data_IF_236590838846
#
_entry.id   IF_236590838846
#
_cell.length_a   1.000
_cell.length_b   1.000
_cell.length_c   1.000
_cell.angle_alpha   90.00
_cell.angle_beta   90.00
_cell.angle_gamma   90.00
#
_symmetry.space_group_name_H-M   'P 1'
#
loop_
_entity.id
_entity.type
_entity.pdbx_description
1 polymer ?
#
# COMPACT_ATOMS: atom_id res chain seq x y z
N UNK A 1 -8.43 -22.43 0.01
CA UNK A 1 -9.05 -21.15 -0.09
C UNK A 1 -8.88 -19.68 -0.47
N UNK A 2 -9.40 -20.03 -1.52
CA UNK A 2 -9.40 -18.43 -2.49
C UNK A 2 -9.03 -17.12 -1.53
N UNK A 3 -7.60 -16.88 -1.98
CA UNK A 3 -7.45 -15.50 -0.99
C UNK A 3 -8.25 -14.60 -1.15
N UNK A 4 -8.42 -13.57 -0.58
CA UNK A 4 -9.31 -12.37 -0.96
C UNK A 4 -8.53 -11.42 -1.61
N UNK A 5 -8.99 -10.98 -2.27
CA UNK A 5 -8.03 -10.34 -3.98
C UNK A 5 -9.01 -8.70 -3.66
N UNK A 6 -8.19 -8.10 -2.78
CA UNK A 6 -8.93 -6.59 -2.87
C UNK A 6 -7.88 -5.60 -3.89
N UNK A 7 -8.57 -4.67 -4.41
CA UNK A 7 -8.01 -3.23 -4.62
C UNK A 7 -7.47 -2.68 -3.11
N UNK A 8 -6.41 -2.12 -3.63
CA UNK A 8 -5.64 -0.92 -2.57
C UNK A 8 -4.73 0.17 -2.96
N UNK A 9 -5.70 1.17 -2.22
CA UNK A 9 -5.43 2.67 -2.91
C UNK A 9 -4.59 2.81 -2.07
N UNK A 10 -3.20 3.42 -2.55
CA UNK A 10 -1.53 3.65 -1.90
C UNK A 10 -1.94 5.24 -2.27
N UNK A 11 -1.59 5.80 -0.92
CA UNK A 11 -0.77 7.30 -1.58
C UNK A 11 0.24 7.73 -0.24
N UNK A 12 1.25 8.50 -0.89
CA UNK A 12 1.93 9.41 -0.24
C UNK A 12 1.37 10.54 1.21
N UNK A 13 1.89 10.75 2.25
CA UNK A 13 1.11 11.70 3.44
C UNK A 13 0.84 12.79 2.68
N UNK A 14 1.69 13.32 1.97
CA UNK A 14 1.62 14.70 1.11
C UNK A 14 0.19 14.56 0.00
N UNK A 15 -0.10 13.61 -0.82
CA UNK A 15 -0.77 13.28 -1.64
C UNK A 15 -0.39 13.26 -3.21
N UNK A 16 1.13 13.64 -3.66
CA UNK A 16 1.88 14.10 -4.27
C UNK A 16 1.38 12.55 -5.63
N UNK A 17 2.00 11.43 -5.23
CA UNK A 17 1.87 10.09 -5.83
C UNK A 17 0.62 9.01 -4.49
N UNK A 18 0.01 8.91 -6.07
CA UNK A 18 -1.20 7.54 -5.48
C UNK A 18 -1.15 6.62 -6.82
N UNK A 19 -1.44 5.18 -6.09
CA UNK A 19 -1.38 4.31 -7.09
C UNK A 19 -2.93 3.30 -6.30
N UNK A 20 -3.05 2.52 -7.17
CA UNK A 20 -4.20 0.92 -7.35
C UNK A 20 -2.75 0.12 -6.88
N UNK A 21 -2.77 -0.86 -5.91
CA UNK A 21 -1.90 -1.45 -5.83
C UNK A 21 -3.09 -3.46 -5.41
N UNK A 22 -2.73 -4.08 -6.03
CA UNK A 22 -3.60 -5.61 -5.35
C UNK A 22 -3.02 -5.97 -3.90
N UNK A 23 -3.82 -6.11 -3.32
CA UNK A 23 -3.58 -6.26 -1.64
C UNK A 23 -4.41 -7.66 -1.67
N UNK A 24 -3.49 -9.32 -1.26
CA UNK A 24 -4.07 -10.26 -1.11
C UNK A 24 -3.43 -10.52 0.53
N UNK A 25 -5.06 -10.78 1.25
CA UNK A 25 -4.69 -11.03 2.81
C UNK A 25 -4.66 -12.85 2.41
N UNK A 26 -3.72 -13.55 3.21
CA UNK A 26 -3.62 -14.59 3.44
C UNK A 26 -4.40 -15.28 4.72
N UNK A 27 -4.51 -16.40 4.57
CA UNK A 27 -5.60 -17.34 6.18
C UNK A 27 -4.70 -17.15 7.71
N UNK A 28 -3.08 -16.72 7.25
CA UNK A 28 -2.10 -16.76 8.35
C UNK A 28 -2.20 -15.51 8.69
N UNK A 29 -2.94 -14.48 8.12
CA UNK A 29 -3.04 -12.90 8.89
C UNK A 29 -1.62 -12.46 7.99
N UNK A 30 -1.17 -12.75 7.27
CA UNK A 30 -0.46 -12.14 6.20
C UNK A 30 -1.38 -11.01 5.03
N UNK A 31 -0.66 -9.87 4.89
CA UNK A 31 -0.76 -8.97 3.88
C UNK A 31 0.02 -9.10 2.85
N UNK A 32 -0.31 -8.93 1.44
CA UNK A 32 0.69 -9.09 0.39
C UNK A 32 0.19 -8.01 -0.16
N UNK A 33 1.23 -7.20 -0.66
CA UNK A 33 0.69 -5.86 -2.12
C UNK A 33 1.49 -6.59 -2.82
N UNK A 34 0.99 -6.43 -4.36
CA UNK A 34 1.45 -6.65 -5.51
C UNK A 34 1.99 -5.95 -6.34
N UNK A 35 1.29 -5.96 -6.93
CA UNK A 35 0.89 -5.44 -8.39
C UNK A 35 1.01 -4.03 -8.06
N UNK A 36 1.48 -2.45 -8.64
CA UNK A 36 1.11 -1.34 -8.26
C UNK A 36 2.57 -0.81 -7.09
N UNK A 37 2.84 -1.53 -6.34
CA UNK A 37 4.05 -1.79 -5.30
C UNK A 37 4.89 -0.86 -5.86
N UNK A 38 5.40 -1.47 -7.08
CA UNK A 38 7.05 -1.55 -7.51
C UNK A 38 6.68 0.01 -8.26
N UNK A 39 5.67 0.54 -9.07
CA UNK A 39 5.41 1.57 -9.65
C UNK A 39 4.97 2.96 -8.51
N UNK A 40 4.24 2.54 -7.40
CA UNK A 40 4.26 3.53 -6.02
C UNK A 40 5.83 4.10 -5.90
N UNK A 41 6.83 2.66 -5.47
CA UNK A 41 8.07 3.05 -5.14
C UNK A 41 8.64 3.81 -5.58
N UNK A 42 8.73 3.38 -7.17
CA UNK A 42 9.47 4.58 -8.23
C UNK A 42 8.96 6.02 -8.09
N UNK A 43 7.31 6.42 -7.84
CA UNK A 43 7.02 7.33 -7.85
C UNK A 43 7.12 8.39 -7.01
N UNK A 44 7.14 7.67 -5.87
CA UNK A 44 7.16 8.29 -4.59
C UNK A 44 8.68 8.31 -4.69
N UNK A 45 9.43 8.27 -5.00
CA UNK A 45 11.07 8.66 -4.87
C UNK A 45 11.32 7.72 -3.63
N UNK A 46 10.96 6.50 -3.51
CA UNK A 46 11.45 6.23 -2.31
C UNK A 46 12.97 5.20 -2.11
N UNK A 47 13.32 5.45 -1.41
CA UNK A 47 14.99 5.11 -1.54
C UNK A 47 15.42 3.80 -0.85
N UNK A 48 16.55 3.18 -0.79
CA UNK A 48 17.12 2.08 -0.04
C UNK A 48 17.58 2.69 1.04
N UNK A 49 17.46 2.11 2.02
CA UNK A 49 18.02 2.02 3.16
C UNK A 49 17.27 3.36 4.31
N UNK A 50 16.07 4.10 4.00
CA UNK A 50 15.20 5.02 4.55
C UNK A 50 14.29 4.48 5.19
N UNK A 51 13.68 5.15 5.72
CA UNK A 51 12.79 4.74 6.59
C UNK A 51 11.09 5.37 6.59
N UNK A 52 9.72 4.07 6.27
CA UNK A 52 9.17 4.92 6.14
C UNK A 52 8.20 4.63 7.08
N UNK A 53 7.42 5.12 7.49
CA UNK A 53 6.03 4.77 7.91
C UNK A 53 5.09 4.63 7.10
N UNK A 54 4.17 3.20 7.53
CA UNK A 54 3.11 2.49 7.10
C UNK A 54 1.85 2.88 7.96
N UNK A 55 0.66 3.52 7.12
CA UNK A 55 -0.62 4.02 8.06
C UNK A 55 -1.75 3.16 7.17
N UNK A 56 -2.15 1.92 7.86
CA UNK A 56 -3.41 1.05 7.15
C UNK A 56 -4.99 1.56 8.06
N UNK A 57 -5.46 2.32 6.87
CA UNK A 57 -6.76 2.91 7.76
C UNK A 57 -8.10 1.68 7.05
N UNK A 58 -8.68 1.52 7.44
CA UNK A 58 -10.29 1.04 7.26
C UNK A 58 -10.93 2.01 7.37
N UNK A 59 -11.78 2.72 5.88
CA UNK A 59 -12.20 3.99 5.68
C UNK A 59 -14.19 3.29 4.97
N UNK A 60 -15.03 4.30 5.05
CA UNK A 60 -16.30 3.33 4.98
C UNK A 60 -16.00 3.44 3.04
N UNK A 61 -14.89 3.84 2.64
CA UNK A 61 -14.68 3.70 0.68
C UNK A 61 -14.06 2.34 0.79
N UNK A 62 -13.49 1.86 2.23
CA UNK A 62 -12.81 0.28 2.12
C UNK A 62 -11.33 0.92 2.50
N UNK A 63 -10.29 -0.33 2.37
CA UNK A 63 -9.12 -0.50 2.78
C UNK A 63 -8.36 0.91 2.05
N UNK A 64 -7.55 1.66 2.61
CA UNK A 64 -5.92 2.28 2.23
C UNK A 64 -4.36 2.22 3.36
N UNK A 65 -4.01 2.52 2.57
CA UNK A 65 -2.38 2.58 2.73
C UNK A 65 -1.89 3.84 2.56
N UNK A 66 -1.74 4.59 3.55
CA UNK A 66 -0.61 5.84 3.59
C UNK A 66 0.66 5.80 3.76
N UNK A 67 1.90 6.50 3.24
CA UNK A 67 3.25 5.85 3.52
C UNK A 67 3.27 7.15 3.47
N UNK A 68 4.12 7.71 4.63
CA UNK A 68 4.91 8.83 4.92
C UNK A 68 7.06 8.39 5.05
N UNK A 69 7.30 9.45 4.57
CA UNK A 69 8.85 9.87 5.20
C UNK A 69 9.24 10.04 5.97
N UNK A 70 10.33 9.48 7.08
CA UNK A 70 10.50 9.78 8.07
C UNK A 70 11.61 10.82 8.46
#
# INVERSE_FOLDING_TARGET
MDADHGELPITTGDGTTAVTARFIMDVNKRATITRGWSDFFRQAHMEKGQAYAFDFKCTSKGLRLIVYSI
#
